data_IF_726228470997
#
_entry.id   IF_726228470997
#
_cell.length_a   1.000
_cell.length_b   1.000
_cell.length_c   1.000
_cell.angle_alpha   90.00
_cell.angle_beta   90.00
_cell.angle_gamma   90.00
#
_symmetry.space_group_name_H-M   'P 1'
#
loop_
_entity.id
_entity.type
_entity.pdbx_description
1 polymer ?
#
# COMPACT_ATOMS: atom_id res chain seq x y z
N UNK A 1 -54.36 -9.71 58.61
CA UNK A 1 -54.81 -9.62 56.72
C UNK A 1 -54.21 -8.52 56.27
N UNK A 2 -53.37 -9.13 55.73
CA UNK A 2 -53.07 -8.07 54.51
C UNK A 2 -52.07 -6.66 54.71
N UNK A 3 -50.89 -7.08 53.94
CA UNK A 3 -49.74 -7.24 53.28
C UNK A 3 -48.52 -6.73 52.97
N UNK A 4 -47.37 -7.56 53.50
CA UNK A 4 -45.86 -7.21 52.72
C UNK A 4 -45.96 -6.86 51.00
N UNK A 5 -45.00 -5.49 51.10
CA UNK A 5 -44.85 -5.14 49.66
C UNK A 5 -43.36 -4.12 49.48
N UNK A 6 -42.50 -4.78 50.06
CA UNK A 6 -41.77 -4.56 49.05
C UNK A 6 -40.82 -3.24 48.82
N UNK A 7 -39.86 -2.70 49.58
CA UNK A 7 -39.32 -1.51 49.45
C UNK A 7 -37.85 -1.82 48.03
N UNK A 8 -38.69 -1.49 46.56
CA UNK A 8 -37.57 -1.87 45.40
C UNK A 8 -36.66 -0.77 45.78
N UNK A 9 -35.65 -0.53 46.31
CA UNK A 9 -34.39 0.54 45.96
C UNK A 9 -34.09 0.14 44.60
N UNK A 10 -34.62 1.77 43.91
CA UNK A 10 -34.03 1.50 42.56
C UNK A 10 -32.78 2.70 42.57
N UNK A 11 -31.89 2.07 43.07
CA UNK A 11 -29.81 1.95 42.82
C UNK A 11 -30.23 2.64 41.18
N UNK A 12 -30.67 3.71 40.76
CA UNK A 12 -30.60 4.80 39.13
C UNK A 12 -28.64 4.67 39.49
N UNK A 13 -28.09 3.58 39.52
CA UNK A 13 -26.52 3.94 38.86
C UNK A 13 -26.31 4.30 37.58
N UNK A 14 -26.33 5.84 38.50
CA UNK A 14 -25.95 7.16 37.05
C UNK A 14 -24.20 6.33 37.29
N UNK A 15 -23.83 5.27 36.05
CA UNK A 15 -22.80 5.35 35.61
C UNK A 15 -22.20 6.66 34.56
N UNK A 16 -21.00 7.36 34.92
CA UNK A 16 -20.71 8.48 34.19
C UNK A 16 -20.83 8.10 32.84
N UNK A 17 -21.42 8.24 31.86
CA UNK A 17 -21.35 8.00 30.33
C UNK A 17 -20.04 8.80 30.42
N UNK A 18 -18.42 7.62 30.31
CA UNK A 18 -17.52 7.70 29.65
C UNK A 18 -17.68 8.44 28.22
N UNK A 19 -17.43 9.71 28.25
CA UNK A 19 -17.77 10.91 27.25
C UNK A 19 -16.41 10.23 26.38
N UNK A 20 -16.80 8.94 25.03
CA UNK A 20 -15.74 8.58 24.30
C UNK A 20 -14.35 9.93 23.68
N UNK A 21 -13.77 10.27 24.13
CA UNK A 21 -12.57 11.07 23.72
C UNK A 21 -12.81 11.15 22.53
N UNK A 22 -13.15 12.16 21.62
CA UNK A 22 -12.53 12.12 20.32
C UNK A 22 -11.48 11.52 19.83
N UNK A 23 -11.78 10.73 19.07
CA UNK A 23 -10.81 9.95 18.33
C UNK A 23 -9.61 11.64 17.21
N UNK A 24 -8.62 11.67 18.00
CA UNK A 24 -7.89 12.93 16.80
C UNK A 24 -7.24 11.55 15.55
N UNK A 25 -7.64 12.44 15.00
CA UNK A 25 -7.19 11.81 13.53
C UNK A 25 -5.44 11.54 13.29
N UNK A 26 -5.22 10.58 12.66
CA UNK A 26 -3.55 10.36 12.07
C UNK A 26 -2.86 12.02 12.04
N UNK A 27 -3.98 12.76 10.73
CA UNK A 27 -3.08 13.76 10.35
C UNK A 27 -3.07 14.96 11.69
N UNK A 28 -4.05 14.93 12.47
CA UNK A 28 -3.89 15.65 13.62
C UNK A 28 -2.79 15.73 14.34
N UNK A 29 -2.57 13.88 14.56
CA UNK A 29 -1.40 13.51 15.65
C UNK A 29 -0.26 13.82 15.00
N UNK A 30 -0.11 13.75 13.62
CA UNK A 30 1.22 14.01 13.18
C UNK A 30 2.11 15.52 13.00
N UNK A 31 0.60 16.71 12.96
CA UNK A 31 0.29 17.67 12.73
C UNK A 31 1.00 18.43 14.10
N UNK A 32 0.74 18.02 14.82
CA UNK A 32 0.79 18.38 16.85
C UNK A 32 2.50 17.71 16.74
N UNK A 33 2.69 16.66 16.54
CA UNK A 33 4.12 16.69 16.29
C UNK A 33 5.29 17.42 16.14
N UNK A 34 4.87 17.61 14.55
CA UNK A 34 5.43 18.81 13.38
C UNK A 34 5.38 19.96 14.69
N UNK A 35 4.63 20.69 14.94
CA UNK A 35 4.45 21.67 15.59
C UNK A 35 5.05 21.84 17.08
N UNK A 36 5.61 20.52 17.28
CA UNK A 36 6.41 20.35 18.88
C UNK A 36 7.85 19.90 18.40
N UNK A 37 8.61 20.27 17.06
CA UNK A 37 9.67 20.08 16.32
C UNK A 37 10.18 18.32 16.16
N UNK A 38 8.92 17.31 16.50
CA UNK A 38 9.18 15.95 16.51
C UNK A 38 9.01 15.52 15.11
N UNK A 39 9.18 16.05 14.11
CA UNK A 39 9.14 15.75 12.62
C UNK A 39 9.42 13.72 12.58
N UNK A 40 10.10 13.29 13.09
CA UNK A 40 10.64 12.27 12.88
C UNK A 40 9.53 11.32 13.19
N UNK A 41 8.99 11.59 14.54
CA UNK A 41 7.90 11.29 15.30
C UNK A 41 6.60 11.22 14.28
N UNK A 42 6.27 12.51 13.92
CA UNK A 42 5.07 12.61 12.54
C UNK A 42 5.43 11.51 11.28
N UNK A 43 7.06 11.40 10.98
CA UNK A 43 7.26 10.75 9.94
C UNK A 43 6.54 9.21 9.98
N UNK A 44 7.19 8.63 11.11
CA UNK A 44 6.86 7.28 11.74
C UNK A 44 5.36 6.97 11.59
N UNK A 45 4.50 7.63 12.58
CA UNK A 45 3.30 7.87 12.75
C UNK A 45 2.52 7.50 11.28
N UNK A 46 2.83 8.75 10.43
CA UNK A 46 2.22 8.75 8.92
C UNK A 46 2.98 8.07 7.93
N UNK A 47 3.77 7.39 8.13
CA UNK A 47 4.51 6.43 7.04
C UNK A 47 3.85 5.15 7.50
N UNK A 48 3.50 4.79 8.81
CA UNK A 48 3.21 3.46 9.13
C UNK A 48 1.60 3.25 8.45
N UNK A 49 1.02 4.63 8.80
CA UNK A 49 -0.33 4.85 8.34
C UNK A 49 -0.98 4.70 6.75
N UNK A 50 -0.01 5.74 6.29
CA UNK A 50 0.03 6.00 4.71
C UNK A 50 0.47 5.03 4.09
N UNK A 51 1.10 4.15 4.43
CA UNK A 51 1.73 3.31 3.44
C UNK A 51 1.17 1.78 3.67
N UNK A 52 0.18 1.88 4.66
CA UNK A 52 -0.58 0.57 5.01
C UNK A 52 -2.32 0.96 4.86
N UNK A 53 -2.58 2.27 5.24
CA UNK A 53 -3.99 2.44 4.89
C UNK A 53 -4.44 3.37 4.14
N UNK A 54 -6.01 3.28 3.68
CA UNK A 54 -6.25 4.24 2.57
C UNK A 54 -6.44 5.44 2.85
N UNK A 55 -5.60 6.41 4.00
CA UNK A 55 -6.17 7.45 4.23
C UNK A 55 -5.44 8.61 3.42
N UNK A 56 -5.75 9.31 2.61
CA UNK A 56 -5.34 9.94 1.39
C UNK A 56 -5.05 11.35 1.96
N UNK A 57 -5.16 11.80 3.37
CA UNK A 57 -5.32 13.01 3.56
C UNK A 57 -3.48 12.69 4.16
N UNK A 58 -3.59 11.59 5.00
CA UNK A 58 -2.24 11.43 5.69
C UNK A 58 -1.07 11.23 4.27
N UNK A 59 -1.56 10.17 3.13
CA UNK A 59 -0.55 10.09 2.49
C UNK A 59 -0.22 11.62 1.78
N UNK A 60 -1.19 12.20 1.74
CA UNK A 60 -0.78 13.88 1.06
C UNK A 60 0.17 14.63 1.86
N UNK A 61 -0.44 14.70 3.61
CA UNK A 61 -0.02 15.23 4.83
C UNK A 61 2.02 14.81 5.03
N UNK A 62 2.10 13.77 4.62
CA UNK A 62 3.06 12.47 4.34
C UNK A 62 4.10 13.51 3.30
N UNK A 63 3.75 13.61 1.74
CA UNK A 63 4.43 13.95 0.79
C UNK A 63 4.75 15.08 1.66
N UNK A 64 3.52 15.77 1.55
CA UNK A 64 3.99 17.71 1.68
C UNK A 64 5.19 17.91 2.56
N UNK A 65 5.14 17.03 3.74
CA UNK A 65 6.05 17.11 5.23
C UNK A 65 7.25 16.77 4.72
N UNK A 66 7.40 15.58 3.20
CA UNK A 66 8.87 15.24 3.00
C UNK A 66 9.43 16.49 1.49
N UNK A 67 8.90 17.00 0.88
CA UNK A 67 9.10 18.11 0.22
C UNK A 67 9.81 19.19 1.01
N UNK A 68 8.62 19.73 2.09
CA UNK A 68 9.08 20.85 2.53
C UNK A 68 10.02 20.52 4.12
N UNK A 69 10.40 19.15 4.29
CA UNK A 69 11.46 19.17 5.44
C UNK A 69 12.82 19.31 5.48
N UNK A 70 13.38 20.31 6.21
CA UNK A 70 14.71 20.48 5.96
C UNK A 70 15.59 19.62 6.30
N UNK A 71 16.93 19.20 6.99
CA UNK A 71 17.90 18.24 6.84
C UNK A 71 17.72 17.78 8.27
N UNK A 72 16.52 17.82 8.97
CA UNK A 72 15.97 17.15 10.11
C UNK A 72 15.31 16.04 10.23
N UNK A 73 15.07 15.13 9.09
CA UNK A 73 15.04 13.76 8.85
C UNK A 73 16.02 13.32 8.03
N UNK A 74 16.29 12.20 8.95
CA UNK A 74 17.57 11.24 8.29
C UNK A 74 17.13 10.34 7.25
N UNK A 75 17.09 10.70 6.09
CA UNK A 75 16.23 10.18 4.99
C UNK A 75 16.64 10.28 3.92
N UNK A 76 18.44 10.60 3.16
CA UNK A 76 18.89 11.01 2.28
C UNK A 76 18.70 10.11 1.40
N UNK A 77 18.29 10.48 0.14
CA UNK A 77 18.18 9.47 -0.74
C UNK A 77 16.71 8.78 -1.11
N UNK A 78 16.03 8.58 0.14
CA UNK A 78 14.85 8.07 -0.37
C UNK A 78 13.65 8.92 -0.08
N UNK A 79 14.13 10.41 0.40
CA UNK A 79 12.83 11.30 0.84
C UNK A 79 12.22 11.50 -0.56
N UNK A 80 12.62 11.85 -1.78
CA UNK A 80 11.95 12.15 -2.83
C UNK A 80 10.61 11.12 -3.20
N UNK A 81 11.63 10.03 -3.45
CA UNK A 81 10.83 8.75 -3.63
C UNK A 81 9.44 8.69 -2.78
N UNK A 82 9.71 8.53 -1.91
CA UNK A 82 8.45 8.71 -0.82
C UNK A 82 7.53 9.61 -0.76
N UNK A 83 7.82 10.74 -1.20
CA UNK A 83 7.13 12.09 -1.36
C UNK A 83 6.23 11.97 -2.83
N UNK A 84 7.27 11.76 -3.49
CA UNK A 84 5.99 10.90 -5.22
C UNK A 84 5.19 9.80 -4.84
N UNK A 85 5.67 9.05 -4.21
CA UNK A 85 5.13 8.16 -3.94
C UNK A 85 3.40 7.93 -3.03
N UNK A 86 3.51 8.82 -2.11
CA UNK A 86 2.52 9.48 -1.01
C UNK A 86 1.64 9.97 -1.96
N UNK A 87 1.99 11.17 -3.10
CA UNK A 87 1.77 11.89 -3.68
C UNK A 87 0.66 11.11 -4.90
N UNK A 88 0.84 10.16 -5.30
CA UNK A 88 0.56 8.85 -6.19
C UNK A 88 -0.42 8.39 -5.68
N UNK A 89 -0.31 8.14 -4.39
CA UNK A 89 -1.29 6.93 -3.51
C UNK A 89 -2.55 7.78 -3.37
N UNK A 90 -1.95 9.49 -2.68
CA UNK A 90 -3.68 10.08 -2.55
C UNK A 90 -4.28 10.65 -3.24
N UNK A 91 -3.29 11.03 -4.91
CA UNK A 91 -4.54 11.55 -6.18
C UNK A 91 -4.84 10.00 -6.48
N UNK A 92 -4.50 9.06 -6.72
CA UNK A 92 -5.08 7.71 -6.87
C UNK A 92 -6.78 7.70 -6.16
N UNK A 93 -6.31 7.81 -4.52
CA UNK A 93 -7.34 7.69 -4.10
C UNK A 93 -8.68 8.63 -3.84
N UNK A 94 -8.36 9.65 -4.74
CA UNK A 94 -9.23 10.51 -5.30
C UNK A 94 -9.34 11.40 -4.16
N UNK A 95 -7.59 12.22 -3.59
CA UNK A 95 -7.83 13.55 -2.73
C UNK A 95 -7.35 14.55 -3.80
N UNK A 96 -8.33 15.33 -4.06
CA UNK A 96 -8.15 16.95 -4.64
C UNK A 96 -6.65 17.26 -4.59
N UNK A 97 -6.50 17.59 -3.09
CA UNK A 97 -5.07 18.57 -3.39
C UNK A 97 -4.12 18.31 -3.71
N UNK A 98 -4.19 16.45 -3.64
CA UNK A 98 -2.70 15.56 -4.54
C UNK A 98 -2.49 15.83 -5.66
N UNK A 99 -4.51 15.48 -6.41
CA UNK A 99 -4.33 15.69 -7.59
C UNK A 99 -3.69 16.54 -8.52
N UNK A 100 -4.14 17.64 -8.03
CA UNK A 100 -3.78 19.30 -8.60
C UNK A 100 -2.64 19.53 -8.36
N UNK A 101 -1.86 18.84 -7.01
CA UNK A 101 0.01 18.94 -7.26
C UNK A 101 0.72 17.95 -7.55
N UNK A 102 -0.34 17.13 -8.14
CA UNK A 102 0.75 16.10 -9.42
C UNK A 102 0.53 16.54 -10.35
N UNK A 103 -0.55 17.22 -10.78
CA UNK A 103 -0.84 17.34 -12.45
C UNK A 103 0.22 18.77 -12.32
N UNK A 104 0.44 19.62 -11.46
CA UNK A 104 1.51 20.82 -11.01
C UNK A 104 3.31 19.78 -11.56
N UNK A 105 3.40 19.29 -10.33
CA UNK A 105 4.36 18.34 -10.69
C UNK A 105 4.82 17.85 -11.83
N UNK A 106 3.81 17.08 -12.74
CA UNK A 106 3.81 16.81 -14.30
C UNK A 106 4.32 17.69 -14.92
N UNK A 107 4.11 18.92 -14.64
CA UNK A 107 3.96 19.83 -16.07
C UNK A 107 5.72 20.50 -15.95
N UNK A 108 5.71 20.45 -14.30
CA UNK A 108 7.20 21.24 -13.86
C UNK A 108 8.34 20.53 -14.19
N UNK A 109 8.05 18.85 -14.04
CA UNK A 109 9.47 17.91 -13.42
C UNK A 109 9.35 18.49 -12.26
N UNK A 110 9.44 17.60 -11.17
CA UNK A 110 10.16 17.62 -9.88
C UNK A 110 10.66 16.26 -9.72
N UNK A 111 12.25 16.16 -8.66
CA UNK A 111 12.97 14.86 -8.71
C UNK A 111 12.18 13.64 -8.27
N UNK A 112 11.99 12.76 -9.19
CA UNK A 112 11.22 11.32 -9.56
C UNK A 112 10.29 11.44 -10.06
N UNK A 113 9.72 12.10 -10.64
CA UNK A 113 8.32 12.47 -11.57
C UNK A 113 9.20 12.88 -12.98
N UNK A 114 8.73 12.44 -14.32
CA UNK A 114 9.19 12.32 -15.14
C UNK A 114 8.07 13.95 -15.87
N UNK A 115 8.66 14.88 -16.13
CA UNK A 115 7.70 15.48 -17.11
C UNK A 115 6.67 15.00 -18.28
N UNK A 116 5.60 15.30 -18.13
CA UNK A 116 4.30 15.19 -18.98
C UNK A 116 3.17 15.37 -18.91
N UNK A 117 3.06 16.63 -19.83
CA UNK A 117 1.55 17.53 -20.10
C UNK A 117 0.33 16.58 -20.51
N UNK A 118 0.44 15.59 -20.74
CA UNK A 118 -0.23 14.99 -21.46
C UNK A 118 -0.93 13.97 -20.19
N UNK A 119 -0.06 13.43 -19.07
CA UNK A 119 -0.52 12.58 -17.99
C UNK A 119 -1.10 14.14 -16.68
N UNK A 120 -0.08 15.31 -16.92
CA UNK A 120 -0.75 16.36 -15.84
C UNK A 120 -2.28 16.48 -16.36
N UNK A 121 -2.52 17.13 -17.39
CA UNK A 121 -4.31 17.13 -17.78
C UNK A 121 -4.57 16.07 -17.36
N UNK A 122 -4.47 14.97 -17.47
CA UNK A 122 -5.44 13.81 -17.30
C UNK A 122 -5.97 13.71 -15.82
N UNK A 123 -4.79 14.19 -14.96
CA UNK A 123 -5.00 14.27 -13.34
C UNK A 123 -5.95 15.54 -13.18
N UNK A 124 -5.82 16.49 -13.43
CA UNK A 124 -6.36 17.71 -13.57
C UNK A 124 -8.18 17.54 -14.23
N UNK A 125 -8.38 16.60 -15.25
CA UNK A 125 -9.43 16.03 -16.08
C UNK A 125 -10.49 14.98 -14.50
N UNK A 126 -9.80 14.82 -13.93
CA UNK A 126 -9.88 13.50 -12.64
C UNK A 126 -10.63 14.32 -11.50
N UNK A 127 -10.14 15.75 -11.16
CA UNK A 127 -9.96 16.67 -10.20
C UNK A 127 -11.26 17.19 -10.86
N UNK A 128 -12.12 17.27 -11.87
CA UNK A 128 -13.04 17.99 -12.34
C UNK A 128 -14.26 16.43 -12.70
N UNK A 129 -13.83 15.14 -12.82
CA UNK A 129 -14.67 14.19 -12.78
C UNK A 129 -14.22 13.30 -12.65
N UNK A 130 -14.45 12.84 -11.39
CA UNK A 130 -13.77 11.68 -10.81
C UNK A 130 -13.94 10.36 -11.86
N UNK A 131 -13.52 9.79 -12.68
CA UNK A 131 -13.93 8.85 -13.08
C UNK A 131 -12.98 7.43 -13.74
N UNK A 132 -11.25 7.83 -13.49
CA UNK A 132 -10.63 6.22 -13.92
C UNK A 132 -9.33 6.87 -13.52
N UNK A 133 -9.00 6.67 -12.43
CA UNK A 133 -7.36 7.13 -11.93
C UNK A 133 -6.56 5.86 -12.57
N UNK A 134 -6.63 5.13 -13.00
CA UNK A 134 -5.94 3.85 -13.35
C UNK A 134 -5.52 4.50 -14.87
N UNK A 135 -6.21 5.42 -15.45
CA UNK A 135 -5.72 5.63 -16.68
C UNK A 135 -4.61 6.63 -16.67
N UNK A 136 -4.55 7.64 -16.01
CA UNK A 136 -3.81 8.89 -15.64
C UNK A 136 -2.62 7.84 -15.06
N UNK A 137 -2.75 7.14 -14.05
CA UNK A 137 -1.57 6.55 -13.70
C UNK A 137 -0.92 5.37 -14.54
N UNK A 138 -1.35 4.78 -15.67
CA UNK A 138 -0.47 4.43 -16.62
C UNK A 138 0.31 5.60 -17.31
N UNK A 139 0.12 6.69 -17.58
CA UNK A 139 0.44 7.14 -17.98
C UNK A 139 1.58 7.92 -17.17
N UNK A 140 1.84 7.94 -15.50
CA UNK A 140 2.19 9.00 -15.22
C UNK A 140 4.11 8.19 -15.00
N UNK A 141 4.96 8.71 -15.80
CA UNK A 141 5.95 8.15 -15.20
C UNK A 141 6.92 8.88 -14.19
N UNK A 142 7.63 7.98 -13.84
CA UNK A 142 8.38 8.30 -12.62
C UNK A 142 10.05 7.74 -12.73
N UNK A 143 11.09 8.40 -12.69
CA UNK A 143 12.65 8.36 -12.90
C UNK A 143 13.11 7.44 -12.46
N UNK A 144 12.89 7.00 -11.12
CA UNK A 144 12.98 5.34 -10.30
C UNK A 144 11.85 4.69 -10.19
N UNK A 145 12.04 3.30 -10.05
CA UNK A 145 11.05 2.66 -9.60
C UNK A 145 10.41 2.86 -8.25
N UNK A 146 11.04 3.41 -7.54
CA UNK A 146 10.96 3.00 -5.88
C UNK A 146 9.87 4.54 -5.80
N UNK A 147 9.82 5.67 -6.45
CA UNK A 147 8.95 6.58 -6.40
C UNK A 147 7.26 6.15 -7.23
N UNK A 148 7.31 5.00 -7.80
CA UNK A 148 6.11 4.64 -7.74
C UNK A 148 5.52 3.52 -6.27
N UNK A 149 4.56 3.55 -5.91
CA UNK A 149 3.49 2.69 -4.64
C UNK A 149 3.68 1.27 -5.27
N UNK A 150 4.17 0.29 -4.61
CA UNK A 150 3.52 -1.18 -4.84
C UNK A 150 2.33 -1.45 -5.00
N UNK A 151 2.17 -2.67 -5.51
CA UNK A 151 0.81 -3.12 -5.68
C UNK A 151 -0.27 -3.11 -4.32
N UNK A 152 0.44 -3.72 -3.36
CA UNK A 152 -0.26 -3.63 -2.25
C UNK A 152 -0.14 -2.20 -1.34
N UNK A 153 -0.27 -1.50 -1.79
CA UNK A 153 -0.66 0.06 -1.18
C UNK A 153 -1.58 0.58 -2.25
N UNK A 154 -1.50 0.31 -3.52
CA UNK A 154 -2.88 0.91 -4.37
C UNK A 154 -3.80 0.26 -4.01
N UNK A 155 -4.06 -1.27 -3.48
CA UNK A 155 -5.02 -2.11 -3.54
C UNK A 155 -5.46 -1.91 -2.10
N UNK A 156 -4.97 -1.43 -1.06
CA UNK A 156 -5.32 -1.51 0.65
C UNK A 156 -6.82 -0.84 0.79
N UNK A 157 -7.03 -0.17 -0.14
CA UNK A 157 -8.38 0.69 -0.11
C UNK A 157 -10.21 -0.26 -0.81
N UNK A 158 -9.55 -1.37 -1.96
CA UNK A 158 -10.42 -1.85 -2.13
C UNK A 158 -9.89 -3.59 -1.85
N UNK A 159 -8.94 -3.86 -1.17
CA UNK A 159 -9.19 -5.07 -0.02
C UNK A 159 -10.47 -5.40 0.58
N UNK A 160 -11.39 -4.57 1.14
CA UNK A 160 -12.96 -4.28 1.41
C UNK A 160 -13.64 -4.72 0.07
N UNK A 161 -13.60 -4.35 -0.50
CA UNK A 161 -14.31 -4.72 -1.75
C UNK A 161 -14.17 -6.11 -2.42
N UNK A 162 -15.36 -6.54 -3.19
CA UNK A 162 -15.58 -7.61 -3.75
C UNK A 162 -15.04 -7.37 -5.72
N UNK A 163 -14.22 -5.98 -5.69
CA UNK A 163 -13.85 -5.94 -6.97
C UNK A 163 -12.19 -6.13 -7.39
N UNK A 164 -11.68 -7.61 -6.70
CA UNK A 164 -10.29 -7.75 -7.58
C UNK A 164 -9.77 -7.60 -9.02
N UNK A 165 -10.31 -7.43 -9.53
CA UNK A 165 -10.27 -7.12 -11.08
C UNK A 165 -9.81 -5.72 -11.22
N UNK A 166 -11.20 -4.66 -10.67
CA UNK A 166 -10.17 -3.45 -10.61
C UNK A 166 -9.03 -3.19 -9.84
N UNK A 167 -8.74 -3.62 -8.61
CA UNK A 167 -7.55 -3.89 -8.15
C UNK A 167 -6.23 -4.46 -9.02
N UNK A 168 -6.24 -5.44 -9.64
CA UNK A 168 -5.58 -5.46 -10.71
C UNK A 168 -5.18 -4.69 -11.71
N UNK A 169 -6.60 -4.01 -12.49
CA UNK A 169 -5.68 -3.07 -13.44
C UNK A 169 -5.68 -1.58 -12.78
N UNK A 170 -5.38 -1.63 -11.48
CA UNK A 170 -4.64 -0.03 -11.14
C UNK A 170 -3.26 -0.83 -10.63
N UNK A 171 -2.94 -1.62 -10.66
CA UNK A 171 -1.65 -2.40 -10.13
C UNK A 171 -0.63 -2.54 -11.90
N UNK A 172 -1.65 -3.18 -12.41
CA UNK A 172 -0.93 -3.59 -13.98
C UNK A 172 -1.04 -2.00 -14.84
N UNK A 173 -1.81 -0.75 -14.86
CA UNK A 173 -2.05 0.70 -14.97
C UNK A 173 -0.28 1.13 -14.16
N UNK A 174 -0.18 0.58 -12.95
CA UNK A 174 1.28 1.28 -12.21
C UNK A 174 2.28 0.34 -12.79
N UNK A 175 2.17 -0.33 -14.13
CA UNK A 175 2.87 -1.72 -14.07
C UNK A 175 3.44 -2.30 -13.45
N UNK A 176 3.03 -2.85 -12.39
CA UNK A 176 3.10 -3.69 -11.41
C UNK A 176 2.68 -5.35 -11.94
N UNK A 177 3.37 -6.36 -11.59
CA UNK A 177 2.28 -7.56 -11.91
C UNK A 177 2.50 -8.18 -10.27
N UNK A 178 1.49 -8.58 -9.81
CA UNK A 178 1.01 -9.20 -8.49
C UNK A 178 0.56 -10.38 -8.18
N UNK A 179 0.51 -11.45 -7.21
CA UNK A 179 -0.15 -12.74 -7.18
C UNK A 179 -0.69 -12.29 -5.55
N UNK A 180 -1.65 -12.32 -5.16
CA UNK A 180 -1.51 -12.62 -3.89
C UNK A 180 -1.78 -14.36 -3.47
N UNK A 181 -0.79 -14.23 -1.96
CA UNK A 181 -1.03 -15.46 -1.34
C UNK A 181 -1.14 -16.08 -0.09
N UNK A 182 -1.63 -17.27 0.74
CA UNK A 182 -2.11 -17.20 1.89
C UNK A 182 -0.29 -16.90 2.55
N UNK A 183 -0.55 -16.49 3.85
CA UNK A 183 1.17 -16.22 4.76
C UNK A 183 1.23 -17.64 5.66
N UNK A 184 2.66 -18.16 4.88
CA UNK A 184 2.79 -19.40 5.23
C UNK A 184 4.28 -18.77 5.91
N UNK A 185 4.30 -19.56 7.24
CA UNK A 185 5.05 -19.65 8.44
C UNK A 185 6.46 -19.14 7.44
N UNK A 186 7.73 -18.45 7.50
CA UNK A 186 8.97 -18.24 7.02
C UNK A 186 9.90 -19.19 6.69
N UNK A 187 10.42 -19.80 5.91
CA UNK A 187 10.93 -21.38 5.46
C UNK A 187 11.62 -20.98 4.37
N UNK A 188 12.71 -21.81 4.29
CA UNK A 188 13.85 -21.86 3.36
C UNK A 188 12.97 -22.17 1.91
N UNK A 189 11.94 -22.63 1.76
CA UNK A 189 11.18 -22.57 0.58
C UNK A 189 10.26 -21.79 -0.14
N UNK A 190 9.34 -21.67 0.84
CA UNK A 190 8.98 -19.88 0.84
C UNK A 190 9.97 -18.48 0.54
N UNK A 191 10.91 -18.40 1.13
CA UNK A 191 12.21 -17.68 0.66
C UNK A 191 12.41 -17.32 -0.54
N UNK A 192 12.87 -18.81 -1.28
CA UNK A 192 13.08 -19.19 -2.31
C UNK A 192 11.88 -19.09 -3.40
N UNK A 193 10.77 -19.31 -3.42
CA UNK A 193 9.66 -19.04 -3.99
C UNK A 193 9.60 -17.41 -4.19
N UNK A 194 9.08 -16.64 -3.33
CA UNK A 194 9.25 -15.43 -3.38
C UNK A 194 10.25 -14.32 -4.58
N UNK A 195 11.62 -14.78 -4.06
CA UNK A 195 12.55 -14.40 -4.74
C UNK A 195 12.72 -14.84 -6.34
N UNK A 196 12.46 -16.17 -6.27
CA UNK A 196 11.51 -16.53 -8.23
C UNK A 196 10.74 -15.95 -8.54
N UNK A 197 9.78 -15.34 -8.05
CA UNK A 197 8.40 -14.85 -8.77
C UNK A 197 9.27 -13.07 -8.63
N UNK A 198 9.62 -12.64 -7.82
CA UNK A 198 10.56 -11.35 -7.81
C UNK A 198 11.70 -11.33 -9.11
N UNK A 199 12.59 -12.39 -9.67
CA UNK A 199 13.40 -12.06 -10.21
C UNK A 199 12.06 -12.06 -12.03
N UNK A 200 10.86 -12.29 -11.41
CA UNK A 200 10.09 -12.23 -13.13
C UNK A 200 9.63 -10.83 -13.05
N UNK A 201 9.83 -10.36 -11.89
CA UNK A 201 9.27 -8.57 -11.54
C UNK A 201 7.48 -8.64 -11.33
N UNK A 202 6.76 -9.92 -10.29
CA UNK A 202 5.75 -10.60 -9.98
C UNK A 202 6.09 -10.00 -8.10
N UNK A 203 5.25 -9.02 -7.98
CA UNK A 203 5.07 -9.03 -6.33
C UNK A 203 4.20 -10.20 -5.46
N UNK A 204 4.81 -10.38 -4.49
CA UNK A 204 4.27 -11.84 -3.89
C UNK A 204 3.51 -11.11 -2.12
N UNK A 205 2.07 -10.54 -2.91
CA UNK A 205 1.60 -9.89 -1.81
C UNK A 205 1.05 -11.22 -0.49
N UNK A 206 1.25 -11.07 0.73
CA UNK A 206 0.91 -11.24 1.62
C UNK A 206 -0.56 -11.44 2.18
N UNK A 207 -1.30 -12.09 1.87
CA UNK A 207 -2.50 -12.60 2.62
C UNK A 207 -2.59 -12.73 3.78
N UNK A 208 -3.28 -12.89 5.07
CA UNK A 208 -3.09 -13.63 6.21
C UNK A 208 -4.02 -14.84 5.57
N UNK A 209 -4.32 -16.00 6.69
CA UNK A 209 -4.15 -17.09 6.58
C UNK A 209 -5.78 -17.59 6.30
N UNK A 210 -6.68 -16.78 6.43
CA UNK A 210 -8.42 -16.99 6.54
C UNK A 210 -8.98 -15.80 5.74
N UNK A 211 -8.89 -15.66 4.59
CA UNK A 211 -9.60 -14.55 3.80
C UNK A 211 -11.75 -15.18 4.21
N UNK A 212 -12.07 -13.89 5.16
CA UNK A 212 -13.60 -14.37 4.42
C UNK A 212 -13.81 -14.95 3.08
N UNK A 213 -15.29 -14.75 3.01
CA UNK A 213 -16.21 -14.90 1.60
C UNK A 213 -15.64 -14.45 0.44
N UNK A 214 -15.45 -13.10 1.24
CA UNK A 214 -15.65 -11.91 0.31
C UNK A 214 -14.02 -11.38 -0.24
N UNK A 215 -13.07 -11.80 0.51
CA UNK A 215 -11.69 -12.04 0.40
C UNK A 215 -11.34 -12.91 -0.66
N UNK A 216 -11.89 -14.09 -0.14
CA UNK A 216 -11.68 -15.38 -1.40
C UNK A 216 -12.28 -14.59 -2.94
N UNK A 217 -13.32 -14.12 -3.01
CA UNK A 217 -13.70 -13.50 -4.10
C UNK A 217 -12.58 -12.32 -4.56
N UNK A 218 -12.24 -11.73 -4.03
CA UNK A 218 -11.57 -10.64 -4.40
C UNK A 218 -10.10 -11.41 -4.90
N UNK A 219 -9.51 -12.25 -4.36
CA UNK A 219 -8.43 -13.19 -4.59
C UNK A 219 -8.33 -13.69 -5.85
N UNK A 220 -9.72 -14.05 -5.85
CA UNK A 220 -9.47 -14.70 -7.28
C UNK A 220 -9.90 -14.05 -8.63
N UNK A 221 -10.75 -13.24 -7.98
CA UNK A 221 -10.90 -12.10 -9.80
C UNK A 221 -9.69 -11.25 -9.90
N UNK A 222 -8.78 -11.20 -8.37
CA UNK A 222 -7.48 -9.92 -8.49
C UNK A 222 -6.48 -11.20 -9.20
N UNK A 223 -5.81 -12.12 -8.72
CA UNK A 223 -5.31 -13.06 -9.40
C UNK A 223 -5.55 -13.70 -10.59
N UNK A 224 -6.80 -13.77 -11.20
CA UNK A 224 -7.21 -14.50 -12.37
C UNK A 224 -6.70 -13.09 -13.55
N UNK A 225 -6.93 -12.10 -13.34
CA UNK A 225 -6.73 -11.00 -13.71
C UNK A 225 -4.81 -10.83 -14.44
N UNK A 226 -4.31 -10.53 -13.42
CA UNK A 226 -2.79 -10.54 -13.24
C UNK A 226 -1.80 -12.03 -13.48
N UNK A 227 -2.86 -12.94 -13.78
CA UNK A 227 -2.27 -14.38 -14.17
C UNK A 227 -2.30 -14.45 -15.51
N UNK A 228 -3.31 -13.83 -16.41
CA UNK A 228 -3.40 -13.54 -17.57
C UNK A 228 -2.50 -12.51 -18.06
N UNK A 229 -2.33 -11.04 -17.93
CA UNK A 229 -1.07 -10.43 -17.69
C UNK A 229 -0.02 -11.14 -17.49
N UNK A 230 0.69 -12.09 -16.61
CA UNK A 230 1.51 -12.57 -16.19
C UNK A 230 1.62 -13.62 -17.57
N UNK A 231 1.15 -13.87 -17.85
CA UNK A 231 1.04 -15.22 -19.24
C UNK A 231 1.50 -14.62 -20.33
N UNK A 232 1.19 -13.53 -20.37
CA UNK A 232 0.68 -12.73 -21.82
C UNK A 232 1.97 -11.66 -21.93
N UNK A 233 2.49 -11.54 -20.45
CA UNK A 233 3.94 -10.94 -21.05
C UNK A 233 5.42 -11.82 -20.69
N UNK A 234 5.23 -13.36 -20.27
CA UNK A 234 6.04 -13.72 -20.13
C UNK A 234 6.00 -15.47 -20.75
N UNK A 235 4.63 -15.70 -21.59
CA UNK A 235 4.38 -16.64 -22.16
C UNK A 235 3.82 -17.94 -21.06
N UNK A 236 3.05 -18.75 -21.92
CA UNK A 236 1.76 -20.05 -20.90
C UNK A 236 3.16 -20.56 -20.01
N UNK A 237 3.95 -21.00 -20.20
CA UNK A 237 5.04 -21.71 -19.17
C UNK A 237 5.95 -20.90 -18.42
N UNK A 238 5.11 -19.90 -17.62
CA UNK A 238 6.07 -18.79 -17.14
C UNK A 238 6.12 -19.70 -15.73
N UNK A 239 5.11 -19.63 -15.01
CA UNK A 239 5.14 -20.71 -13.74
C UNK A 239 6.09 -22.05 -13.63
N UNK A 240 6.15 -22.87 -14.89
CA UNK A 240 6.72 -23.65 -14.17
C UNK A 240 8.57 -23.26 -14.71
N UNK A 241 9.02 -22.16 -15.35
CA UNK A 241 10.15 -21.82 -15.36
C UNK A 241 10.47 -20.86 -14.21
N UNK A 242 9.38 -20.51 -13.49
CA UNK A 242 9.65 -20.25 -12.30
C UNK A 242 9.53 -20.85 -10.67
N UNK A 243 8.76 -21.98 -10.95
CA UNK A 243 9.31 -23.47 -9.86
C UNK A 243 10.41 -23.80 -10.10
N UNK A 244 11.32 -23.79 -11.11
CA UNK A 244 12.27 -24.74 -11.62
C UNK A 244 13.22 -23.68 -11.02
N UNK A 245 12.88 -22.09 -10.88
CA UNK A 245 14.53 -21.40 -10.56
C UNK A 245 14.12 -20.95 -9.30
N UNK A 246 13.09 -21.57 -8.47
CA UNK A 246 13.08 -21.69 -6.48
C UNK A 246 13.42 -22.78 -6.42
N UNK A 247 13.17 -23.89 -7.12
CA UNK A 247 13.92 -25.37 -6.49
C UNK A 247 15.36 -25.04 -6.97
N UNK A 248 15.99 -24.14 -8.16
CA UNK A 248 17.37 -24.16 -7.82
C UNK A 248 18.13 -23.11 -6.69
N UNK A 249 17.57 -22.75 -6.85
CA UNK A 249 18.00 -21.45 -5.35
C UNK A 249 17.65 -22.13 -4.35
N UNK A 250 16.71 -23.16 -3.88
CA UNK A 250 16.48 -23.85 -2.95
C UNK A 250 17.84 -24.71 -2.69
N UNK A 251 17.94 -25.53 -3.78
CA UNK A 251 19.12 -26.37 -3.52
C UNK A 251 20.60 -25.90 -3.61
N UNK A 252 20.70 -24.95 -4.01
CA UNK A 252 21.59 -23.85 -4.35
C UNK A 252 22.24 -23.34 -2.98
N UNK A 253 20.55 -23.09 -1.64
CA UNK A 253 20.99 -22.47 -0.55
C UNK A 253 21.14 -23.76 0.59
N UNK A 254 20.52 -25.10 -0.21
CA UNK A 254 21.10 -25.87 1.40
C UNK A 254 22.42 -26.93 0.81
N UNK A 255 22.69 -25.99 -0.24
CA UNK A 255 24.54 -26.82 -0.45
C UNK A 255 25.51 -26.05 0.54
N UNK A 256 25.30 -24.76 0.47
CA UNK A 256 25.81 -23.92 1.17
C UNK A 256 25.71 -24.00 2.55
N UNK A 257 24.35 -23.96 3.07
CA UNK A 257 24.25 -24.21 4.41
C UNK A 257 25.01 -25.69 5.17
N UNK A 258 24.92 -26.58 4.42
CA UNK A 258 25.34 -28.09 4.79
C UNK A 258 27.25 -27.69 5.19
N UNK A 259 27.62 -26.92 3.73
CA UNK A 259 29.03 -26.40 3.44
C UNK A 259 29.60 -25.57 4.61
N UNK A 260 29.13 -24.75 5.15
CA UNK A 260 29.01 -23.78 6.60
C UNK A 260 28.96 -24.79 7.79
N UNK A 261 28.33 -25.75 7.83
CA UNK A 261 28.28 -26.50 9.25
C UNK A 261 29.40 -27.68 9.24
N UNK A 262 29.79 -27.51 8.34
CA UNK A 262 31.14 -28.91 8.14
C UNK A 262 31.93 -28.08 8.38
N UNK A 263 32.22 -26.68 8.12
CA UNK A 263 33.70 -25.68 8.50
C UNK A 263 33.45 -25.50 9.99
N UNK A 264 32.48 -25.71 11.25
CA UNK A 264 32.11 -25.76 12.20
C UNK A 264 32.85 -27.04 13.16
#
# INVERSE_FOLDING_TARGET
>A
MIRNLILLLIISSILPAHAARPIVSAVEMGKRQIKAGKHQQAFNLWYAVGSYGPEPDVQYALSDMLDHSKATLKLPGLRADIANRMLLLAAVNGYRPAQSKLAYALRAGRPGIIADETAAKCWEQELALPSAPEKCLARTATSTPKARPACSQLIAKLENSADGRKAAELCLANGLMALQAPGLPPSDIYESDVAAHEAYGIEWIIVGDAPGEHGIAFMESFDSAMDQAIRAKWGEDVYERITADAERRLQAFRVRKQDAQKRK
#
